data_IF_401874775439
#
_entry.id   IF_401874775439
#
_cell.length_a   1.000
_cell.length_b   1.000
_cell.length_c   1.000
_cell.angle_alpha   90.00
_cell.angle_beta   90.00
_cell.angle_gamma   90.00
#
_symmetry.space_group_name_H-M   'P 1'
#
loop_
_entity.id
_entity.type
_entity.pdbx_description
1 polymer ?
#
# COMPACT_ATOMS: atom_id res chain seq x y z
N UNK A 1 14.91 -6.42 -8.69
CA UNK A 1 15.62 -5.55 -9.35
C UNK A 1 15.50 -4.41 -8.51
N UNK A 2 15.07 -4.52 -6.94
CA UNK A 2 15.24 -3.78 -5.87
C UNK A 2 16.24 -3.38 -5.38
N UNK A 3 17.54 -4.39 -5.36
CA UNK A 3 18.49 -3.71 -3.80
C UNK A 3 19.59 -3.67 -5.29
N UNK A 4 19.56 -3.96 -6.10
CA UNK A 4 20.14 -2.84 -7.45
C UNK A 4 20.03 -1.43 -7.73
N UNK A 5 18.52 -1.27 -7.21
CA UNK A 5 18.50 0.47 -7.28
C UNK A 5 18.70 0.83 -5.77
N UNK A 6 18.83 0.13 -4.99
CA UNK A 6 19.05 0.57 -3.70
C UNK A 6 21.06 0.80 -3.65
N UNK A 7 21.53 0.12 -4.53
CA UNK A 7 22.97 -0.41 -4.29
C UNK A 7 23.29 1.39 -4.85
N UNK A 8 22.74 1.28 -6.31
CA UNK A 8 23.18 2.23 -7.03
C UNK A 8 22.72 3.49 -7.01
N UNK A 9 21.46 3.99 -6.80
CA UNK A 9 20.83 5.13 -6.50
C UNK A 9 20.71 5.65 -4.78
N UNK A 10 20.09 4.42 -4.33
CA UNK A 10 19.72 4.32 -2.52
C UNK A 10 18.34 5.37 -3.04
N UNK A 11 17.88 5.42 -1.39
CA UNK A 11 16.04 5.57 -1.07
C UNK A 11 16.83 7.13 -0.04
N UNK A 12 15.62 8.17 -0.62
CA UNK A 12 15.68 9.42 0.36
C UNK A 12 14.87 8.48 1.50
N UNK A 13 14.60 9.94 2.36
CA UNK A 13 13.88 9.08 3.74
C UNK A 13 12.52 9.14 3.61
N UNK A 14 11.73 8.51 4.33
CA UNK A 14 10.27 9.10 4.47
C UNK A 14 9.65 10.43 4.14
N UNK A 15 10.01 11.18 5.30
CA UNK A 15 10.09 12.64 5.84
C UNK A 15 10.54 13.88 4.40
N UNK A 16 11.44 12.84 3.12
CA UNK A 16 11.71 14.11 2.31
C UNK A 16 10.72 13.43 1.29
N UNK A 17 10.32 12.28 0.69
CA UNK A 17 9.49 11.58 -0.10
C UNK A 17 8.48 10.68 0.69
N UNK A 18 7.53 11.41 1.40
CA UNK A 18 6.68 10.44 2.17
C UNK A 18 5.70 9.68 1.02
N UNK A 19 5.25 8.54 1.64
CA UNK A 19 4.34 7.33 1.24
C UNK A 19 2.92 7.81 0.63
N UNK A 20 2.27 7.81 -0.51
CA UNK A 20 1.15 8.32 -0.99
C UNK A 20 0.56 7.33 -1.61
N UNK A 21 -0.64 6.30 -1.11
CA UNK A 21 -1.19 5.43 -1.45
C UNK A 21 -2.80 6.13 -1.85
N UNK A 22 -3.06 7.11 -1.58
CA UNK A 22 -4.17 7.50 -1.88
C UNK A 22 -4.03 8.21 -3.52
N UNK A 23 -2.77 8.59 -3.74
CA UNK A 23 -2.55 9.19 -5.32
C UNK A 23 -2.94 8.30 -6.38
N UNK A 24 -3.67 8.91 -7.67
CA UNK A 24 -3.22 7.52 -8.64
C UNK A 24 -2.21 7.49 -9.34
N UNK A 25 -1.46 8.62 -9.07
CA UNK A 25 -0.38 9.01 -9.96
C UNK A 25 0.75 10.08 -9.26
N UNK A 26 2.08 9.58 -8.34
CA UNK A 26 3.12 10.56 -7.67
C UNK A 26 3.95 10.43 -8.56
N UNK A 27 4.69 11.65 -9.39
CA UNK A 27 5.24 11.71 -10.72
C UNK A 27 6.50 11.57 -9.81
N UNK A 28 7.56 10.95 -9.90
CA UNK A 28 8.99 10.95 -9.75
C UNK A 28 9.52 12.18 -9.64
N UNK A 29 10.24 12.76 -8.76
CA UNK A 29 10.61 14.17 -8.71
C UNK A 29 12.17 13.81 -8.48
N UNK A 30 13.00 15.20 -8.24
CA UNK A 30 14.56 15.00 -8.17
C UNK A 30 14.69 15.77 -6.96
N UNK A 31 13.04 16.23 -6.18
CA UNK A 31 12.91 17.21 -5.26
C UNK A 31 14.19 16.80 -3.95
N UNK A 32 14.37 15.60 -3.72
CA UNK A 32 15.33 14.64 -2.34
C UNK A 32 16.23 14.32 -2.85
N UNK A 33 16.99 15.29 -4.14
CA UNK A 33 18.26 14.89 -5.29
C UNK A 33 19.15 15.67 -4.81
N UNK A 34 19.02 16.81 -3.75
CA UNK A 34 19.68 17.27 -2.98
C UNK A 34 20.11 17.38 -1.89
N UNK A 35 21.76 16.86 -1.21
CA UNK A 35 22.25 16.39 -0.29
C UNK A 35 21.21 15.81 1.22
N UNK A 36 20.14 15.42 0.88
CA UNK A 36 19.62 14.55 1.57
C UNK A 36 20.25 13.14 1.90
N UNK A 37 20.28 12.84 3.01
CA UNK A 37 21.13 11.22 3.59
C UNK A 37 20.13 10.58 3.09
N UNK A 38 20.84 9.82 1.38
CA UNK A 38 20.33 8.41 1.11
C UNK A 38 20.66 7.39 1.93
N UNK A 39 20.13 6.10 2.12
CA UNK A 39 20.05 4.65 2.47
C UNK A 39 20.28 4.17 1.11
N UNK A 40 21.34 3.37 1.26
CA UNK A 40 21.98 2.50 -0.17
C UNK A 40 22.31 0.62 0.83
N UNK A 41 22.31 0.17 -0.14
CA UNK A 41 22.50 -1.32 0.05
C UNK A 41 23.99 -1.48 -0.32
N UNK A 42 24.70 -1.57 0.85
CA UNK A 42 26.01 -2.44 0.93
C UNK A 42 26.30 -3.57 0.17
N UNK A 43 24.92 -4.42 -0.23
CA UNK A 43 25.06 -6.20 -0.85
C UNK A 43 23.66 -6.14 -0.88
N UNK A 44 23.18 -6.86 -1.86
CA UNK A 44 21.93 -7.85 -2.23
C UNK A 44 22.55 -9.07 -2.99
N UNK A 45 21.32 -10.38 -2.61
CA UNK A 45 21.77 -11.35 -3.07
C UNK A 45 20.78 -12.02 -3.48
N UNK A 46 20.33 -13.09 -4.20
CA UNK A 46 18.96 -14.16 -3.94
C UNK A 46 19.16 -14.96 -2.74
N UNK A 47 18.71 -15.52 -2.08
CA UNK A 47 18.81 -16.41 -1.05
C UNK A 47 18.98 -18.35 -1.93
N UNK A 48 19.93 -18.67 -1.20
CA UNK A 48 20.59 -19.66 -2.34
C UNK A 48 21.64 -19.29 -3.61
N UNK A 49 21.81 -18.20 -3.65
CA UNK A 49 23.09 -17.65 -4.55
C UNK A 49 22.44 -17.22 -6.10
N UNK A 50 21.31 -17.80 -6.27
CA UNK A 50 20.59 -17.53 -7.94
C UNK A 50 19.30 -17.73 -7.68
N UNK A 51 18.65 -17.01 -8.85
CA UNK A 51 17.35 -17.03 -9.21
C UNK A 51 16.77 -18.74 -9.15
N UNK A 52 15.74 -18.87 -8.12
CA UNK A 52 15.28 -20.34 -8.35
C UNK A 52 15.87 -21.36 -7.46
N UNK A 53 17.19 -20.89 -6.66
CA UNK A 53 17.59 -21.57 -5.84
C UNK A 53 17.25 -21.27 -4.31
N UNK A 54 16.49 -21.07 -3.77
CA UNK A 54 15.59 -20.76 -2.89
C UNK A 54 15.15 -22.15 -2.34
N UNK A 55 15.40 -21.95 -1.11
CA UNK A 55 14.82 -23.22 -0.05
C UNK A 55 14.94 -22.86 1.22
N UNK A 56 13.77 -23.89 2.24
CA UNK A 56 13.57 -23.20 3.46
C UNK A 56 14.57 -22.84 4.04
N UNK A 57 15.59 -24.08 4.19
CA UNK A 57 16.66 -24.17 5.35
C UNK A 57 17.63 -22.93 4.70
N UNK A 58 17.87 -22.68 3.91
CA UNK A 58 19.03 -21.33 2.89
C UNK A 58 18.01 -20.21 3.62
N UNK A 59 16.89 -19.77 4.00
CA UNK A 59 15.74 -18.46 3.98
C UNK A 59 16.14 -18.51 5.46
N UNK A 60 15.82 -19.78 6.43
CA UNK A 60 16.07 -19.69 7.90
C UNK A 60 17.41 -19.16 8.26
N UNK A 61 18.45 -19.89 7.67
CA UNK A 61 19.58 -19.30 7.71
C UNK A 61 20.17 -17.41 8.03
N UNK A 62 19.30 -17.02 6.51
CA UNK A 62 19.78 -15.84 6.01
C UNK A 62 19.00 -15.17 6.92
N UNK A 63 17.69 -15.45 7.42
CA UNK A 63 16.90 -14.82 7.95
C UNK A 63 17.83 -14.56 9.33
N UNK A 64 18.26 -15.69 9.83
CA UNK A 64 19.04 -15.51 11.09
C UNK A 64 20.15 -14.88 11.21
N UNK A 65 21.19 -14.96 10.22
CA UNK A 65 22.36 -14.26 10.26
C UNK A 65 22.37 -12.56 9.76
N UNK A 66 21.14 -11.97 9.09
CA UNK A 66 20.99 -11.11 8.13
C UNK A 66 20.49 -10.27 8.36
N UNK A 67 19.04 -11.24 9.27
CA UNK A 67 18.14 -10.05 9.45
C UNK A 67 16.52 -10.65 7.81
N UNK A 68 15.56 -10.00 7.99
CA UNK A 68 14.61 -10.26 7.43
C UNK A 68 14.85 -10.21 5.55
N UNK A 69 13.99 -11.17 4.97
CA UNK A 69 14.30 -11.54 3.49
C UNK A 69 12.89 -10.85 3.10
N UNK A 70 13.19 -10.35 1.98
CA UNK A 70 12.37 -10.15 1.08
C UNK A 70 11.48 -11.54 -0.22
N UNK A 71 10.84 -11.96 -0.23
CA UNK A 71 9.55 -13.32 -0.64
C UNK A 71 8.40 -12.59 -1.36
N UNK A 72 8.60 -13.22 -2.86
CA UNK A 72 7.04 -13.04 -3.87
C UNK A 72 6.58 -14.82 -3.49
N UNK A 73 5.41 -14.77 -3.68
CA UNK A 73 4.62 -15.68 -3.51
C UNK A 73 2.98 -15.45 -4.11
N UNK A 74 2.35 -16.93 -4.95
CA UNK A 74 1.11 -16.41 -5.24
C UNK A 74 0.25 -16.40 -4.41
N UNK A 75 -0.37 -14.99 -4.49
CA UNK A 75 -1.65 -14.93 -3.76
C UNK A 75 -3.34 -15.59 -3.72
N UNK A 76 -3.60 -16.38 -4.28
CA UNK A 76 -4.85 -17.20 -3.95
C UNK A 76 -5.87 -16.04 -3.69
N UNK A 77 -7.44 -16.09 -4.21
CA UNK A 77 -8.48 -15.26 -3.37
C UNK A 77 -8.63 -15.44 -2.10
N UNK A 78 -8.42 -16.48 -1.32
CA UNK A 78 -8.87 -17.15 -0.04
C UNK A 78 -7.80 -16.20 1.29
N UNK A 79 -6.73 -15.72 0.67
CA UNK A 79 -5.59 -15.16 1.24
C UNK A 79 -6.18 -13.66 1.79
N UNK A 80 -6.95 -13.14 1.01
CA UNK A 80 -7.91 -11.95 1.31
C UNK A 80 -8.42 -11.54 2.29
N UNK A 81 -9.54 -13.02 2.25
CA UNK A 81 -10.43 -13.41 3.47
C UNK A 81 -9.78 -14.05 4.56
N UNK A 82 -8.46 -14.32 4.64
CA UNK A 82 -7.45 -14.58 5.47
C UNK A 82 -7.93 -13.94 6.67
N UNK A 83 -7.57 -13.85 8.18
CA UNK A 83 -7.70 -13.61 9.19
C UNK A 83 -6.54 -13.84 10.45
N UNK A 84 -6.73 -15.30 10.43
CA UNK A 84 -5.86 -15.68 11.40
C UNK A 84 -5.36 -17.53 11.73
N UNK A 85 -4.54 -17.98 12.06
CA UNK A 85 -4.12 -19.33 12.13
C UNK A 85 -2.61 -19.20 11.44
N UNK A 86 -2.85 -20.03 10.22
CA UNK A 86 -1.30 -20.99 9.87
C UNK A 86 -2.15 -20.84 8.03
N UNK A 87 -1.74 -20.05 7.30
CA UNK A 87 -2.36 -19.88 5.82
C UNK A 87 -1.92 -21.31 4.86
N UNK A 88 -2.69 -21.66 4.52
CA UNK A 88 -2.07 -23.05 3.55
C UNK A 88 -3.16 -22.95 1.91
N UNK A 89 -1.75 -22.45 1.09
CA UNK A 89 -2.62 -22.22 -0.29
C UNK A 89 -3.37 -23.82 -0.28
N UNK A 90 -4.94 -23.90 -1.10
CA UNK A 90 -5.57 -24.95 -1.35
C UNK A 90 -5.09 -25.58 -3.00
N UNK A 91 -4.65 -27.03 -2.64
CA UNK A 91 -3.90 -27.58 -3.91
C UNK A 91 -5.10 -27.81 -5.09
N UNK A 92 -6.23 -27.45 -5.04
CA UNK A 92 -7.44 -27.44 -5.81
C UNK A 92 -7.26 -27.37 -7.21
N UNK A 93 -7.33 -28.32 -8.71
CA UNK A 93 -7.28 -27.98 -9.81
C UNK A 93 -8.81 -27.40 -10.11
N UNK A 94 -9.47 -26.29 -9.38
CA UNK A 94 -10.72 -25.74 -9.71
C UNK A 94 -10.75 -24.30 -9.29
N UNK A 95 -9.08 -23.93 -8.24
CA UNK A 95 -9.02 -22.38 -8.09
C UNK A 95 -9.11 -21.59 -9.17
N UNK A 96 -10.24 -20.57 -9.38
CA UNK A 96 -9.90 -19.38 -10.55
C UNK A 96 -8.83 -18.93 -10.17
N UNK A 97 -7.70 -19.04 -11.59
CA UNK A 97 -6.66 -18.64 -11.98
C UNK A 97 -6.36 -17.12 -11.48
N UNK A 98 -6.31 -16.51 -10.27
CA UNK A 98 -5.87 -15.17 -9.67
C UNK A 98 -3.99 -15.22 -9.23
N UNK A 99 -3.77 -15.20 -10.48
CA UNK A 99 -2.93 -15.25 -11.03
C UNK A 99 -1.76 -13.40 -10.01
N UNK A 100 -1.86 -13.08 -8.69
CA UNK A 100 -1.17 -11.90 -8.12
C UNK A 100 -0.34 -12.29 -7.45
N UNK A 101 1.32 -11.75 -7.54
CA UNK A 101 2.22 -12.44 -7.00
C UNK A 101 2.04 -11.07 -5.79
N UNK A 102 2.19 -11.26 -4.72
CA UNK A 102 2.38 -10.55 -3.68
C UNK A 102 3.96 -10.42 -3.07
N UNK A 103 4.62 -9.36 -2.75
CA UNK A 103 6.13 -9.38 -1.61
C UNK A 103 5.69 -9.15 -0.44
N UNK A 104 6.16 -9.99 0.34
CA UNK A 104 6.35 -9.88 2.06
C UNK A 104 7.79 -9.92 2.33
N UNK A 105 7.97 -8.90 3.72
CA UNK A 105 9.40 -9.35 4.30
C UNK A 105 9.02 -10.35 5.34
N UNK A 106 10.06 -11.58 5.57
CA UNK A 106 9.84 -12.55 6.25
C UNK A 106 10.21 -12.21 7.53
N UNK A 107 10.59 -12.07 8.81
CA UNK A 107 10.67 -11.95 10.10
C UNK A 107 11.29 -13.16 10.30
N UNK A 108 10.59 -14.38 10.24
CA UNK A 108 11.42 -15.82 10.99
C UNK A 108 10.72 -17.01 10.78
N UNK A 109 11.11 -17.99 10.88
CA UNK A 109 10.35 -19.18 11.18
C UNK A 109 11.66 -19.67 12.39
N UNK A 110 10.88 -20.72 12.69
CA UNK A 110 11.59 -21.86 13.95
C UNK A 110 11.65 -22.95 13.22
N UNK A 111 10.95 -23.76 12.89
CA UNK A 111 11.80 -25.16 12.38
C UNK A 111 10.55 -25.19 10.85
N UNK A 112 11.48 -26.28 10.13
CA UNK A 112 10.73 -26.61 9.05
C UNK A 112 9.06 -26.84 8.85
N UNK A 113 8.31 -27.31 10.47
CA UNK A 113 7.19 -27.92 10.36
C UNK A 113 6.53 -26.27 11.47
N UNK A 114 6.84 -25.08 11.33
CA UNK A 114 6.66 -23.74 11.92
C UNK A 114 6.29 -22.89 11.10
N UNK A 115 5.31 -21.91 10.84
CA UNK A 115 5.11 -21.02 9.92
C UNK A 115 6.10 -19.75 10.25
N UNK A 116 6.55 -19.48 8.82
CA UNK A 116 7.27 -18.32 8.35
C UNK A 116 6.12 -16.99 8.40
N UNK A 117 6.52 -16.17 10.33
CA UNK A 117 6.43 -14.88 10.40
C UNK A 117 6.62 -14.23 9.55
N UNK A 118 6.02 -13.38 8.49
CA UNK A 118 5.57 -12.25 7.60
C UNK A 118 4.79 -11.77 7.74
N UNK A 119 5.40 -9.84 7.55
CA UNK A 119 4.38 -8.75 7.71
C UNK A 119 4.62 -8.59 6.25
N UNK A 120 2.96 -7.70 5.56
CA UNK A 120 2.67 -7.65 4.34
C UNK A 120 2.39 -6.07 4.90
N UNK A 121 2.47 -5.03 3.76
CA UNK A 121 2.54 -3.30 3.81
C UNK A 121 1.25 -3.29 3.67
N UNK A 122 0.68 -2.66 4.81
CA UNK A 122 -0.67 -1.78 5.01
C UNK A 122 -1.13 -1.02 3.35
N UNK A 123 -1.80 -2.06 3.27
CA UNK A 123 -2.39 -0.76 1.49
C UNK A 123 -4.39 -0.80 1.98
N UNK A 124 -4.02 0.31 2.89
CA UNK A 124 -5.56 1.03 3.05
C UNK A 124 -6.49 1.58 1.60
N UNK A 125 -7.19 0.81 1.44
CA UNK A 125 -8.22 1.03 0.41
C UNK A 125 -8.51 2.47 1.06
N UNK A 126 -8.72 3.64 -0.09
CA UNK A 126 -9.35 5.00 0.03
C UNK A 126 -10.83 4.37 -0.87
N UNK A 127 -11.49 5.03 0.05
CA UNK A 127 -13.11 4.56 -0.67
C UNK A 127 -12.80 5.82 -1.31
N UNK A 128 -13.24 5.64 -2.78
CA UNK A 128 -13.37 6.59 -4.20
C UNK A 128 -14.78 7.37 -3.44
N UNK A 129 -14.94 8.23 -2.92
CA UNK A 129 -16.22 8.56 -2.67
C UNK A 129 -16.62 9.60 -3.99
N UNK A 130 -17.25 9.01 -4.61
CA UNK A 130 -18.15 9.69 -5.65
C UNK A 130 -19.16 10.55 -5.25
N UNK A 131 -18.52 11.47 -5.08
CA UNK A 131 -19.39 13.16 -4.67
C UNK A 131 -20.07 13.49 -5.82
N UNK A 132 -21.79 12.41 -5.60
CA UNK A 132 -22.58 12.34 -6.36
C UNK A 132 -23.51 14.16 -6.71
N UNK A 133 -23.20 14.95 -6.99
CA UNK A 133 -24.53 15.93 -7.48
C UNK A 133 -25.67 15.75 -7.59
N UNK A 134 -26.37 16.04 -6.75
CA UNK A 134 -28.09 15.76 -6.71
C UNK A 134 -28.52 17.46 -5.54
N UNK A 135 -28.86 17.95 -6.50
CA UNK A 135 -29.34 19.43 -5.84
C UNK A 135 -30.80 19.19 -5.05
N UNK A 136 -31.41 20.65 -4.07
CA UNK A 136 -32.46 20.60 -3.77
C UNK A 136 -33.36 20.24 -2.98
N UNK A 137 -33.55 20.88 -1.15
CA UNK A 137 -34.16 21.45 -1.36
C UNK A 137 -34.10 22.00 0.30
N UNK A 138 -34.12 23.15 -0.07
CA UNK A 138 -34.04 24.15 1.49
C UNK A 138 -35.13 23.77 2.10
N UNK A 139 -35.20 23.95 3.12
CA UNK A 139 -36.02 23.92 4.76
C UNK A 139 -35.09 24.26 5.89
N UNK A 140 -35.10 25.36 6.16
CA UNK A 140 -34.63 25.52 7.41
C UNK A 140 -35.52 26.42 8.15
N UNK A 141 -36.52 26.35 9.19
CA UNK A 141 -36.98 27.35 9.65
C UNK A 141 -36.25 28.07 10.64
N UNK A 142 -36.28 29.13 10.67
CA UNK A 142 -36.43 29.94 12.39
C UNK A 142 -37.10 31.34 11.86
N UNK A 143 -37.39 31.91 12.87
CA UNK A 143 -38.43 32.91 13.07
C UNK A 143 -37.57 34.50 13.21
N UNK A 144 -38.70 35.46 12.97
CA UNK A 144 -38.30 37.05 13.13
C UNK A 144 -38.25 37.84 11.68
N UNK A 145 -38.73 38.44 11.87
CA UNK A 145 -39.44 39.64 12.41
C UNK A 145 -39.13 41.39 12.66
N UNK A 146 -39.39 42.05 11.84
CA UNK A 146 -39.45 43.62 11.90
C UNK A 146 -39.73 44.08 10.42
N UNK A 147 -40.48 45.49 11.11
CA UNK A 147 -41.21 46.62 9.89
C UNK A 147 -40.87 47.02 9.18
N UNK A 148 -41.81 47.95 8.30
CA UNK A 148 -41.63 49.01 7.49
C UNK A 148 -41.14 48.77 5.68
N UNK A 149 -41.72 49.29 4.67
CA UNK A 149 -42.52 50.78 4.91
C UNK A 149 -42.99 51.47 3.68
N UNK A 150 -43.53 51.44 2.73
CA UNK A 150 -43.38 52.54 1.52
C UNK A 150 -42.66 52.64 0.54
N UNK A 151 -43.53 52.85 -1.04
CA UNK A 151 -43.07 53.24 -1.93
C UNK A 151 -43.73 52.94 -3.05
N UNK A 152 -44.58 53.99 -3.86
CA UNK A 152 -45.01 53.88 -5.17
C UNK A 152 -44.29 54.05 -6.19
N UNK A 153 -44.68 53.45 -7.59
CA UNK A 153 -44.77 54.24 -8.75
C UNK A 153 -44.19 52.92 -9.74
N UNK A 154 -45.40 52.64 -11.13
CA UNK A 154 -45.74 53.00 -12.14
C UNK A 154 -44.78 53.27 -13.29
N UNK A 155 -45.27 53.21 -14.01
CA UNK A 155 -44.85 53.01 -15.86
C UNK A 155 -44.76 52.18 -16.96
N UNK A 156 -45.64 51.92 -17.06
CA UNK A 156 -45.80 51.35 -18.62
C UNK A 156 -45.13 52.05 -19.49
N UNK A 157 -45.25 50.93 -20.57
CA UNK A 157 -43.96 51.51 -21.88
C UNK A 157 -43.68 49.96 -22.64
#
# INVERSE_FOLDING_TARGET
LVGKYLRDFGLPSDDCFPYRSAEKHVPCSARCSNNTRRWRAVDYRYVGGWYGSCNEAEMMHEIFARGPVVAGFEAQAQLYSYSHGIYSAMTDADAPASLHVKALSILGGRDASEPVVAEAGDSRKVDDGSDGGGGSSDASGSEGGGEGGGGEGGGLG
#
